data_IF_494144076015
#
_entry.id   IF_494144076015
#
_cell.length_a   1.000
_cell.length_b   1.000
_cell.length_c   1.000
_cell.angle_alpha   90.00
_cell.angle_beta   90.00
_cell.angle_gamma   90.00
#
_symmetry.space_group_name_H-M   'P 1'
#
loop_
_entity.id
_entity.type
_entity.pdbx_description
1 polymer ?
#
# COMPACT_ATOMS: atom_id res chain seq x y z
N UNK A 1 -28.82 10.77 0.16
CA UNK A 1 -27.19 10.83 0.54
C UNK A 1 -26.49 11.00 -0.47
N UNK A 2 -25.62 12.26 -1.28
CA UNK A 2 -24.90 12.65 -2.31
C UNK A 2 -23.40 12.08 -2.20
N UNK A 3 -23.54 10.40 -2.94
CA UNK A 3 -22.20 10.36 -3.11
C UNK A 3 -21.25 11.32 -4.09
N UNK A 4 -20.38 11.78 -3.06
CA UNK A 4 -19.36 13.12 -3.16
C UNK A 4 -18.49 11.63 -4.68
N UNK A 5 -17.78 12.13 -5.96
CA UNK A 5 -17.14 11.54 -6.99
C UNK A 5 -15.83 11.99 -6.50
N UNK A 6 -14.90 11.36 -6.49
CA UNK A 6 -13.36 11.23 -6.55
C UNK A 6 -12.67 12.69 -7.12
N UNK A 7 -12.25 12.98 -6.17
CA UNK A 7 -11.40 14.55 -7.14
C UNK A 7 -10.51 14.09 -8.05
N UNK A 8 -10.32 14.31 -8.93
CA UNK A 8 -9.30 14.63 -10.25
C UNK A 8 -8.01 14.27 -9.86
N UNK A 9 -7.43 12.97 -10.17
CA UNK A 9 -5.84 13.01 -10.10
C UNK A 9 -5.10 14.10 -10.56
N UNK A 10 -4.61 14.83 -9.54
CA UNK A 10 -3.23 16.13 -10.30
C UNK A 10 -2.36 15.27 -10.42
N UNK A 11 -1.84 15.87 -11.72
CA UNK A 11 -0.75 15.57 -12.57
C UNK A 11 0.71 16.13 -11.64
N UNK A 12 1.53 15.22 -11.18
CA UNK A 12 2.60 15.21 -10.24
C UNK A 12 3.91 16.47 -10.70
N UNK A 13 4.44 17.27 -9.89
CA UNK A 13 5.21 17.84 -9.87
C UNK A 13 6.19 17.66 -11.06
N UNK A 14 7.18 18.33 -11.77
CA UNK A 14 8.22 18.17 -12.14
C UNK A 14 9.60 17.80 -11.35
N UNK A 15 10.16 16.39 -11.76
CA UNK A 15 11.44 15.83 -11.30
C UNK A 15 10.96 14.22 -11.36
N UNK A 16 9.84 13.48 -11.29
CA UNK A 16 9.50 12.37 -11.22
C UNK A 16 10.17 11.44 -11.92
N UNK A 17 10.79 10.30 -11.72
CA UNK A 17 10.51 8.79 -13.01
C UNK A 17 9.36 8.36 -13.63
N UNK A 18 9.62 8.48 -14.95
CA UNK A 18 8.44 8.00 -15.92
C UNK A 18 7.95 6.77 -15.02
N UNK A 19 6.54 7.11 -14.70
CA UNK A 19 5.73 5.59 -14.04
C UNK A 19 5.03 6.02 -12.82
N UNK A 20 5.47 6.54 -11.91
CA UNK A 20 5.44 7.62 -10.54
C UNK A 20 3.47 7.73 -10.10
N UNK A 21 2.65 7.23 -9.92
CA UNK A 21 1.61 7.47 -9.80
C UNK A 21 1.43 8.20 -8.21
N UNK A 22 0.66 9.53 -8.27
CA UNK A 22 0.65 10.37 -6.64
C UNK A 22 -0.85 10.70 -7.24
N UNK A 23 -1.95 10.37 -5.89
CA UNK A 23 -3.38 10.40 -6.03
C UNK A 23 -3.73 11.25 -4.63
N UNK A 24 -4.61 11.87 -4.67
CA UNK A 24 -5.33 12.47 -3.09
C UNK A 24 -6.35 11.24 -3.27
N UNK A 25 -6.43 10.06 -2.45
CA UNK A 25 -7.47 9.13 -2.20
C UNK A 25 -8.54 9.27 -1.67
N UNK A 26 -8.27 10.50 -0.46
CA UNK A 26 -9.54 10.88 0.02
C UNK A 26 -8.94 12.39 0.20
N UNK A 27 -9.78 13.12 1.22
CA UNK A 27 -9.30 14.50 1.49
C UNK A 27 -7.86 14.22 2.81
N UNK A 28 -6.75 14.77 2.23
CA UNK A 28 -5.35 14.92 2.92
C UNK A 28 -4.97 13.62 3.19
N UNK A 29 -5.31 12.41 2.08
CA UNK A 29 -4.66 10.81 2.36
C UNK A 29 -4.31 10.49 0.65
N UNK A 30 -2.88 10.96 0.62
CA UNK A 30 -2.15 10.83 -0.08
C UNK A 30 -1.47 9.32 -0.46
N UNK A 31 -1.41 9.17 -2.07
CA UNK A 31 -0.84 7.52 -2.12
C UNK A 31 0.25 7.81 -3.41
N UNK A 32 1.00 6.99 -3.33
CA UNK A 32 2.00 6.94 -4.93
C UNK A 32 2.37 5.36 -4.64
N UNK A 33 2.02 5.39 -6.07
CA UNK A 33 3.06 3.82 -6.54
C UNK A 33 3.78 4.18 -7.51
N UNK A 34 4.37 3.32 -7.55
CA UNK A 34 5.34 3.03 -9.52
C UNK A 34 5.59 1.46 -9.21
N UNK A 35 6.27 1.16 -10.67
CA UNK A 35 7.07 -0.02 -11.07
C UNK A 35 8.52 -0.01 -11.12
N UNK A 36 8.80 1.24 -11.04
CA UNK A 36 10.65 1.55 -10.30
C UNK A 36 10.64 2.92 -9.96
N UNK A 37 10.73 3.50 -8.77
CA UNK A 37 11.13 4.27 -7.77
C UNK A 37 12.56 4.77 -7.76
N UNK A 38 12.60 6.06 -7.30
CA UNK A 38 14.24 6.13 -6.94
C UNK A 38 14.45 5.22 -5.69
N UNK A 39 15.59 5.09 -5.24
CA UNK A 39 15.63 4.37 -3.87
C UNK A 39 16.14 5.74 -3.17
N UNK A 40 15.82 5.10 -1.90
CA UNK A 40 16.04 6.34 -0.53
C UNK A 40 17.63 6.20 -0.95
N UNK A 41 18.40 7.43 -0.67
CA UNK A 41 19.41 7.80 -0.24
C UNK A 41 19.72 8.42 1.13
N UNK A 42 18.62 8.67 1.87
CA UNK A 42 18.93 9.05 3.38
C UNK A 42 19.60 8.12 4.05
N UNK A 43 20.58 8.40 5.15
CA UNK A 43 21.11 7.65 5.98
C UNK A 43 20.36 6.98 7.14
N UNK A 44 19.88 7.04 7.52
CA UNK A 44 18.80 6.34 8.34
C UNK A 44 18.28 4.91 7.62
N UNK A 45 17.41 5.07 6.17
CA UNK A 45 16.95 4.12 5.43
C UNK A 45 18.24 3.20 5.05
N UNK A 46 19.20 3.94 4.54
CA UNK A 46 20.43 2.94 4.43
C UNK A 46 21.10 1.93 5.54
N UNK A 47 20.71 2.55 6.76
CA UNK A 47 21.25 1.87 7.42
C UNK A 47 20.28 0.92 8.00
N UNK A 48 19.16 0.95 8.17
CA UNK A 48 17.97 0.37 8.53
C UNK A 48 17.75 -1.05 7.79
N UNK A 49 18.21 -1.31 5.96
CA UNK A 49 18.83 -1.97 5.41
C UNK A 49 19.67 -2.65 5.25
N UNK A 50 20.96 -2.68 6.28
CA UNK A 50 22.37 -3.03 6.68
C UNK A 50 21.84 -4.84 6.78
N UNK A 51 22.52 -5.05 6.20
CA UNK A 51 22.50 -7.07 6.22
C UNK A 51 21.40 -7.82 5.65
N UNK A 52 19.95 -7.06 5.35
CA UNK A 52 19.57 -7.61 4.49
C UNK A 52 19.92 -8.09 2.44
N UNK A 53 18.86 -9.41 2.35
CA UNK A 53 19.57 -9.72 1.31
C UNK A 53 19.00 -8.42 -0.05
N UNK A 54 19.82 -8.48 -1.18
CA UNK A 54 20.20 -7.22 -1.94
C UNK A 54 18.69 -7.09 -2.56
N UNK A 55 17.46 -8.06 -3.29
CA UNK A 55 16.59 -8.00 -3.06
C UNK A 55 15.64 -6.87 -2.41
N UNK A 56 15.81 -7.39 -1.31
CA UNK A 56 15.03 -6.96 -0.08
C UNK A 56 15.11 -5.69 0.29
N UNK A 57 16.64 -5.56 0.19
CA UNK A 57 17.28 -3.61 0.21
C UNK A 57 16.71 -3.19 -0.62
N UNK A 58 16.85 -3.37 -2.13
CA UNK A 58 16.24 -2.69 -3.37
C UNK A 58 14.81 -2.23 -3.09
N UNK A 59 13.86 -3.51 -2.82
CA UNK A 59 12.14 -2.80 -2.62
C UNK A 59 11.81 -1.96 -1.34
N UNK A 60 12.56 -2.34 0.17
CA UNK A 60 12.45 -1.45 1.15
C UNK A 60 12.99 0.09 0.86
N UNK A 61 14.03 0.19 0.39
CA UNK A 61 14.82 1.73 -0.13
C UNK A 61 14.20 2.20 -1.37
N UNK A 62 13.64 1.47 -2.60
CA UNK A 62 12.39 2.47 -3.34
C UNK A 62 11.14 2.23 -2.65
N UNK A 63 10.57 1.29 -1.84
CA UNK A 63 9.62 2.14 -1.25
C UNK A 63 9.83 3.86 -0.30
N UNK A 64 10.57 3.55 0.49
CA UNK A 64 11.36 4.61 1.17
C UNK A 64 11.36 5.78 0.37
N UNK A 65 12.07 6.03 -0.96
CA UNK A 65 12.58 6.86 -1.65
C UNK A 65 11.14 7.76 -2.49
N UNK A 66 10.55 6.42 -2.83
CA UNK A 66 9.09 6.90 -3.38
C UNK A 66 8.34 7.74 -1.84
N UNK A 67 8.08 7.30 -0.44
CA UNK A 67 7.35 8.30 0.44
C UNK A 67 8.37 9.24 0.76
N UNK A 68 10.20 9.65 0.58
CA UNK A 68 10.57 10.61 0.50
C UNK A 68 10.21 11.49 0.15
N UNK A 69 10.03 11.35 -1.54
CA UNK A 69 9.31 12.05 -2.74
C UNK A 69 8.02 12.43 -2.49
N UNK A 70 7.15 12.04 -1.95
CA UNK A 70 5.76 12.20 -1.55
C UNK A 70 5.67 12.96 -0.44
N UNK A 71 6.55 12.62 0.30
CA UNK A 71 6.20 13.28 1.49
C UNK A 71 6.76 15.55 0.94
N UNK A 72 8.12 15.33 0.22
CA UNK A 72 8.31 16.80 -0.32
C UNK A 72 7.46 17.30 -1.14
N UNK A 73 6.62 16.63 -1.69
CA UNK A 73 5.52 17.02 -2.24
C UNK A 73 3.81 17.17 -1.31
N UNK A 74 3.57 16.55 -0.40
CA UNK A 74 2.64 16.69 0.20
C UNK A 74 2.27 17.22 1.36
N UNK A 75 3.61 17.20 1.86
CA UNK A 75 4.60 17.75 3.61
C UNK A 75 5.52 18.19 3.27
N UNK A 76 5.66 19.53 2.41
CA UNK A 76 7.14 20.00 2.61
C UNK A 76 7.80 19.88 4.13
N UNK A 77 9.13 19.75 3.88
CA UNK A 77 10.00 20.25 4.80
C UNK A 77 9.83 18.64 6.07
N UNK A 78 9.54 17.55 5.59
CA UNK A 78 9.67 16.62 6.46
C UNK A 78 9.80 15.28 5.54
N UNK A 79 10.73 15.23 4.86
CA UNK A 79 11.14 14.40 3.95
C UNK A 79 12.61 14.18 4.27
N UNK A 80 13.09 15.04 4.78
CA UNK A 80 14.09 14.68 5.59
C UNK A 80 14.17 13.66 7.07
N UNK A 81 12.75 13.50 7.42
CA UNK A 81 12.62 13.27 8.68
C UNK A 81 12.90 11.67 8.81
N UNK A 82 14.04 11.36 9.86
CA UNK A 82 13.90 9.26 10.28
C UNK A 82 13.01 9.05 10.41
N UNK A 83 12.65 7.33 9.67
CA UNK A 83 11.80 6.65 9.42
C UNK A 83 11.74 6.02 10.91
N UNK A 84 11.34 5.52 12.22
CA UNK A 84 11.44 4.52 12.84
C UNK A 84 10.77 3.53 12.77
N UNK A 85 10.52 2.26 13.00
CA UNK A 85 9.44 0.85 13.18
C UNK A 85 8.83 1.51 15.26
N UNK A 86 7.66 1.57 14.94
CA UNK A 86 6.86 1.71 16.47
C UNK A 86 7.63 0.12 16.27
N UNK A 87 7.02 -0.39 17.71
CA UNK A 87 6.72 -1.81 19.25
C UNK A 87 6.28 -3.12 17.96
N UNK A 88 5.70 -2.61 17.40
CA UNK A 88 4.28 -3.51 16.45
C UNK A 88 5.76 -3.64 14.64
N UNK A 89 6.32 -2.76 14.62
CA UNK A 89 7.30 -3.06 13.31
C UNK A 89 6.85 -1.77 12.19
N UNK A 90 5.87 -1.38 12.47
CA UNK A 90 4.87 0.10 11.87
C UNK A 90 5.83 1.03 11.31
N UNK A 91 6.22 1.62 10.39
CA UNK A 91 6.85 2.76 9.94
C UNK A 91 5.99 4.30 10.47
N UNK A 92 6.71 4.81 11.38
CA UNK A 92 6.56 6.45 11.78
C UNK A 92 7.51 7.40 11.36
N UNK A 93 7.48 8.45 11.45
CA UNK A 93 8.28 9.47 11.30
C UNK A 93 8.80 10.04 12.67
N UNK A 94 10.32 9.99 13.09
CA UNK A 94 10.34 10.86 14.06
C UNK A 94 9.70 11.88 14.65
N UNK A 95 9.60 12.28 15.74
CA UNK A 95 8.75 13.75 16.06
C UNK A 95 7.83 14.02 15.43
N UNK A 96 6.95 13.32 14.66
CA UNK A 96 5.73 13.91 14.01
C UNK A 96 4.33 12.38 13.98
N UNK A 97 4.03 12.54 15.37
CA UNK A 97 3.29 11.21 15.42
C UNK A 97 1.82 11.43 15.02
N UNK A 98 1.42 12.48 14.49
CA UNK A 98 0.43 13.35 13.90
C UNK A 98 0.59 12.82 12.26
N UNK A 99 1.74 12.70 11.37
CA UNK A 99 1.87 11.98 10.38
C UNK A 99 1.49 11.18 10.00
N UNK A 100 0.80 10.05 9.35
CA UNK A 100 0.43 8.77 8.96
C UNK A 100 1.15 8.78 8.41
N UNK A 101 2.26 7.55 8.05
CA UNK A 101 2.93 6.91 6.86
C UNK A 101 2.59 5.53 6.69
N UNK A 102 2.81 5.32 5.60
CA UNK A 102 2.67 3.60 5.33
C UNK A 102 3.18 3.53 4.23
N UNK A 103 4.06 2.35 4.00
CA UNK A 103 4.58 1.62 2.95
C UNK A 103 4.39 0.15 2.31
N UNK A 104 4.23 0.07 1.36
CA UNK A 104 4.32 -1.43 0.79
C UNK A 104 5.53 -1.55 -0.32
N UNK A 105 5.45 -2.61 -0.80
CA UNK A 105 6.26 -3.13 -2.23
C UNK A 105 6.21 -4.72 -2.11
N UNK A 106 5.98 -4.88 -3.27
CA UNK A 106 6.08 -6.59 -4.22
C UNK A 106 6.65 -6.73 -5.11
N UNK A 107 7.10 -7.70 -5.49
CA UNK A 107 8.36 -7.94 -6.31
C UNK A 107 8.41 -9.60 -6.79
N UNK A 108 8.96 -9.97 -8.02
CA UNK A 108 10.17 -11.25 -7.58
C UNK A 108 11.39 -11.13 -6.55
N UNK A 109 11.32 -12.41 -5.82
CA UNK A 109 12.28 -12.33 -5.06
C UNK A 109 13.67 -12.80 -5.71
N UNK A 110 14.15 -12.54 -6.99
CA UNK A 110 14.76 -13.03 -7.95
C UNK A 110 15.22 -12.23 -8.73
N UNK A 111 16.68 -11.89 -9.49
CA UNK A 111 17.39 -11.27 -10.29
C UNK A 111 16.45 -11.64 -11.71
N UNK A 112 15.75 -11.98 -12.20
CA UNK A 112 15.52 -11.98 -13.47
C UNK A 112 14.87 -10.59 -14.07
N UNK A 113 15.49 -10.03 -14.85
CA UNK A 113 15.08 -8.47 -14.91
C UNK A 113 14.10 -8.36 -16.23
N UNK A 114 13.48 -9.35 -16.37
CA UNK A 114 12.77 -9.15 -17.65
C UNK A 114 11.15 -9.45 -17.57
N UNK A 115 10.47 -9.64 -16.88
CA UNK A 115 9.36 -9.61 -17.22
C UNK A 115 8.14 -8.76 -15.28
N UNK A 116 8.86 -7.66 -15.20
CA UNK A 116 8.25 -6.86 -14.21
C UNK A 116 8.88 -6.81 -12.59
N UNK A 117 9.95 -5.41 -13.04
CA UNK A 117 10.02 -4.90 -11.63
C UNK A 117 9.25 -4.91 -10.61
N UNK A 118 9.97 -4.34 -9.30
CA UNK A 118 9.19 -4.15 -7.87
C UNK A 118 8.07 -3.08 -8.39
N UNK A 119 6.76 -3.87 -7.66
CA UNK A 119 5.58 -3.12 -7.30
C UNK A 119 5.89 -1.87 -5.93
N UNK A 120 5.90 -0.69 -6.05
CA UNK A 120 5.97 -0.06 -4.53
C UNK A 120 5.39 1.00 -4.01
N UNK A 121 4.34 1.48 -3.10
CA UNK A 121 3.65 2.18 -2.91
C UNK A 121 4.16 2.95 -1.56
N UNK A 122 3.44 4.14 -1.14
CA UNK A 122 3.64 4.90 -0.04
C UNK A 122 2.05 5.16 -0.10
N UNK A 123 2.41 5.82 1.25
CA UNK A 123 1.11 6.61 2.01
C UNK A 123 1.39 7.57 2.52
N UNK A 124 0.57 8.64 3.19
CA UNK A 124 1.01 10.29 3.79
C UNK A 124 -0.40 10.65 4.06
N UNK A 125 -0.82 10.64 5.56
CA UNK A 125 -2.02 11.29 5.60
C UNK A 125 -1.65 12.14 6.88
N UNK A 126 -1.89 13.24 7.16
CA UNK A 126 -1.62 14.33 8.08
C UNK A 126 -2.89 14.11 8.78
N UNK A 127 -2.62 14.24 10.11
CA UNK A 127 -4.18 14.10 11.20
C UNK A 127 -4.58 12.64 11.51
N UNK A 128 -3.99 11.70 10.74
CA UNK A 128 -5.04 10.07 10.32
C UNK A 128 -3.46 8.84 10.54
N UNK A 129 -4.42 7.73 10.90
CA UNK A 129 -3.71 6.41 10.66
C UNK A 129 -3.96 6.32 9.09
N UNK A 130 -2.72 5.82 8.64
CA UNK A 130 -3.12 5.48 6.67
C UNK A 130 -2.14 3.99 7.09
N UNK A 131 -2.86 2.84 5.74
CA UNK A 131 -2.14 1.94 5.41
C UNK A 131 -2.13 1.92 4.09
N UNK A 132 -0.99 1.37 3.60
CA UNK A 132 -1.03 1.04 2.09
C UNK A 132 -0.93 -0.39 2.09
N UNK A 133 -1.13 -0.90 0.65
CA UNK A 133 -0.71 -2.33 0.46
C UNK A 133 -0.89 -2.09 -1.46
N UNK A 134 0.31 -3.13 -1.69
CA UNK A 134 0.37 -3.27 -3.03
C UNK A 134 0.92 -4.95 -3.69
N UNK A 135 0.28 -5.49 -3.95
CA UNK A 135 0.22 -7.02 -4.63
C UNK A 135 0.09 -7.23 -6.29
N UNK A 136 1.15 -7.38 -6.85
CA UNK A 136 1.26 -8.68 -7.96
C UNK A 136 0.20 -9.73 -7.85
N UNK A 137 -0.44 -9.84 -8.78
CA UNK A 137 -1.01 -10.92 -8.75
C UNK A 137 -0.64 -12.23 -9.15
N UNK A 138 -0.98 -13.07 -7.96
CA UNK A 138 0.17 -14.13 -7.64
C UNK A 138 -0.56 -15.09 -9.20
N UNK A 139 0.64 -16.00 -9.59
CA UNK A 139 0.24 -16.62 -10.88
C UNK A 139 -0.74 -17.33 -11.03
N UNK A 140 -1.40 -18.31 -12.62
CA UNK A 140 -2.31 -18.23 -12.68
C UNK A 140 -3.41 -18.65 -11.88
N UNK A 141 -2.65 -19.42 -10.76
CA UNK A 141 -3.25 -20.30 -9.91
C UNK A 141 -3.40 -19.91 -8.35
N UNK A 142 -4.49 -19.43 -8.11
CA UNK A 142 -4.57 -19.13 -6.36
C UNK A 142 -4.57 -20.22 -5.68
N UNK A 143 -3.83 -20.97 -4.98
CA UNK A 143 -4.32 -22.11 -4.01
C UNK A 143 -5.63 -21.99 -3.28
N UNK A 144 -6.37 -22.82 -3.77
CA UNK A 144 -7.92 -22.85 -2.92
C UNK A 144 -8.04 -22.98 -1.66
N UNK A 145 -6.65 -23.38 -0.88
CA UNK A 145 -6.95 -23.22 0.69
C UNK A 145 -6.58 -21.85 1.17
N UNK A 146 -5.62 -21.02 0.21
CA UNK A 146 -6.12 -20.03 0.71
C UNK A 146 -7.16 -18.82 0.52
N UNK A 147 -7.65 -18.70 -0.77
CA UNK A 147 -8.75 -18.38 -1.25
C UNK A 147 -9.35 -19.09 0.06
N UNK A 148 -10.36 -19.92 0.26
CA UNK A 148 -11.16 -19.99 1.30
C UNK A 148 -10.84 -19.57 2.95
N UNK A 149 -9.14 -19.20 2.86
CA UNK A 149 -8.96 -18.63 4.30
C UNK A 149 -8.96 -17.24 4.25
N UNK A 150 -8.99 -16.79 2.86
CA UNK A 150 -9.31 -15.14 3.30
C UNK A 150 -10.54 -14.61 2.43
N UNK A 151 -11.27 -15.60 2.28
CA UNK A 151 -12.39 -15.38 1.31
C UNK A 151 -13.74 -15.99 2.11
N UNK A 152 -13.30 -16.86 3.08
CA UNK A 152 -14.65 -17.59 3.55
C UNK A 152 -16.06 -17.80 2.64
N UNK A 153 -16.95 -17.81 3.14
CA UNK A 153 -17.83 -17.59 2.01
C UNK A 153 -18.50 -16.98 1.34
N UNK A 154 -17.33 -16.08 1.04
CA UNK A 154 -17.09 -15.21 -0.82
C UNK A 154 -16.15 -15.98 -1.59
N UNK A 155 -15.85 -16.84 -1.70
CA UNK A 155 -14.74 -17.83 -1.84
C UNK A 155 -15.39 -18.60 -3.38
N UNK A 156 -17.12 -18.86 -3.31
CA UNK A 156 -17.56 -18.83 -4.57
C UNK A 156 -18.04 -17.90 -5.18
N UNK A 157 -17.49 -16.66 -5.18
CA UNK A 157 -17.48 -15.46 -5.91
C UNK A 157 -16.54 -15.42 -6.58
N UNK A 158 -15.42 -15.52 -6.22
CA UNK A 158 -14.57 -15.99 -6.75
C UNK A 158 -14.30 -17.03 -7.92
N UNK A 159 -14.56 -18.01 -7.11
CA UNK A 159 -14.78 -19.40 -8.46
C UNK A 159 -15.22 -19.09 -9.54
N UNK A 160 -16.50 -18.02 -9.28
CA UNK A 160 -17.35 -18.08 -10.26
C UNK A 160 -16.64 -16.98 -11.48
N UNK A 161 -15.73 -16.32 -11.52
CA UNK A 161 -15.14 -15.34 -11.94
C UNK A 161 -14.14 -16.13 -13.13
N UNK A 162 -13.94 -15.56 -14.69
CA UNK A 162 -13.00 -16.57 -15.42
C UNK A 162 -11.81 -16.86 -14.76
N UNK A 163 -11.24 -17.90 -15.34
CA UNK A 163 -10.11 -18.54 -14.32
C UNK A 163 -9.11 -17.21 -14.65
N UNK A 164 -8.38 -16.73 -15.74
CA UNK A 164 -7.25 -15.33 -15.67
C UNK A 164 -7.62 -14.46 -15.22
N UNK A 165 -9.13 -13.96 -14.78
CA UNK A 165 -9.49 -13.28 -13.58
C UNK A 165 -9.49 -13.26 -12.03
N UNK A 166 -9.05 -14.59 -11.39
CA UNK A 166 -8.75 -15.00 -10.80
C UNK A 166 -8.21 -14.50 -9.28
N UNK A 167 -6.93 -14.56 -10.04
CA UNK A 167 -5.90 -14.48 -9.45
C UNK A 167 -5.70 -12.73 -8.90
N UNK A 168 -6.28 -11.95 -10.07
CA UNK A 168 -6.26 -10.20 -10.05
C UNK A 168 -6.99 -10.16 -8.78
N UNK A 169 -8.23 -10.35 -9.03
CA UNK A 169 -9.34 -10.12 -8.13
C UNK A 169 -8.89 -10.50 -6.59
N UNK A 170 -8.45 -11.49 -6.26
CA UNK A 170 -7.79 -12.18 -5.21
C UNK A 170 -6.64 -11.20 -4.55
N UNK A 171 -6.12 -10.94 -5.55
CA UNK A 171 -4.79 -9.64 -4.84
C UNK A 171 -5.66 -8.33 -4.61
N UNK A 172 -6.82 -7.80 -5.80
CA UNK A 172 -7.56 -6.44 -5.07
C UNK A 172 -8.38 -7.21 -3.41
N UNK A 173 -8.70 -8.07 -3.47
CA UNK A 173 -9.32 -8.04 -2.02
C UNK A 173 -7.70 -8.14 -0.77
N UNK A 174 -6.66 -8.66 -1.44
CA UNK A 174 -5.87 -8.71 -0.12
C UNK A 174 -5.19 -7.77 0.35
N UNK A 175 -4.85 -6.81 -0.93
CA UNK A 175 -4.31 -5.71 -0.65
C UNK A 175 -5.42 -4.62 0.19
N UNK A 176 -6.65 -4.83 -0.34
CA UNK A 176 -7.88 -4.20 1.06
C UNK A 176 -7.62 -4.77 2.25
N UNK A 177 -7.71 -5.57 2.48
CA UNK A 177 -7.15 -7.23 3.47
C UNK A 177 -5.86 -6.20 4.62
N UNK A 178 -4.77 -6.22 3.95
CA UNK A 178 -3.72 -5.46 4.36
C UNK A 178 -3.31 -4.25 4.92
N UNK A 179 -3.97 -3.55 3.61
CA UNK A 179 -4.30 -1.91 3.96
C UNK A 179 -4.47 -1.88 5.03
N UNK A 180 -6.32 -2.47 5.37
CA UNK A 180 -6.86 -2.68 6.83
C UNK A 180 -5.95 -2.50 7.99
N UNK A 181 -4.86 -3.59 8.09
CA UNK A 181 -4.39 -4.60 9.25
C UNK A 181 -3.40 -3.22 9.07
N UNK A 182 -2.67 -2.64 8.39
CA UNK A 182 -1.10 -1.81 8.18
C UNK A 182 -2.13 0.05 9.21
N UNK A 183 -3.38 0.51 8.51
CA UNK A 183 -3.57 1.70 8.98
C UNK A 183 -4.30 1.43 10.57
N UNK A 184 -4.76 -0.04 10.60
CA UNK A 184 -4.83 -0.30 12.52
C UNK A 184 -3.31 -0.36 13.31
N UNK A 185 -2.41 -1.37 12.45
CA UNK A 185 -0.96 -1.40 13.36
C UNK A 185 -1.32 -2.35 13.98
N UNK A 186 -2.08 -3.52 13.61
CA UNK A 186 -1.80 -5.04 14.44
C UNK A 186 -0.84 -5.67 14.39
N UNK A 187 -0.11 -5.56 12.98
CA UNK A 187 0.28 -6.48 12.08
C UNK A 187 -0.08 -7.73 11.45
N UNK A 188 0.23 -9.07 11.96
CA UNK A 188 0.08 -9.88 10.87
C UNK A 188 -1.11 -10.61 12.46
N UNK A 189 -0.89 -9.95 13.64
CA UNK A 189 -1.98 -10.32 14.52
C UNK A 189 -3.03 -9.58 14.63
N UNK A 190 -3.36 -8.77 13.47
CA UNK A 190 -4.74 -8.20 13.07
C UNK A 190 -5.44 -8.86 11.98
N UNK A 191 -4.96 -10.53 11.46
CA UNK A 191 -5.40 -11.65 10.96
C UNK A 191 -5.76 -11.21 9.49
N UNK A 192 -5.31 -10.27 8.64
CA UNK A 192 -5.70 -9.48 7.32
C UNK A 192 -6.95 -11.19 6.41
N UNK A 193 -6.81 -12.03 6.64
CA UNK A 193 -7.65 -12.92 6.06
C UNK A 193 -8.89 -13.34 6.85
N UNK A 194 -9.55 -12.53 7.79
CA UNK A 194 -10.19 -12.36 8.54
C UNK A 194 -11.13 -11.62 8.33
N UNK A 195 -10.51 -10.52 7.63
CA UNK A 195 -11.78 -9.38 7.16
C UNK A 195 -12.70 -9.39 6.62
N UNK A 196 -13.64 -9.35 6.34
CA UNK A 196 -14.68 -9.41 5.16
C UNK A 196 -14.88 -8.35 4.08
N UNK A 197 -13.89 -8.96 2.91
CA UNK A 197 -14.37 -7.57 2.20
C UNK A 197 -14.94 -8.62 0.46
N UNK A 198 -15.85 -7.61 -0.13
CA UNK A 198 -16.39 -8.33 -0.95
C UNK A 198 -15.12 -8.36 -2.50
N UNK A 199 -15.38 -9.72 -3.49
CA UNK A 199 -14.96 -9.83 -4.47
C UNK A 199 -14.93 -8.53 -5.18
N UNK A 200 -14.05 -7.74 -6.07
CA UNK A 200 -14.08 -6.41 -6.59
C UNK A 200 -14.41 -5.26 -6.09
N UNK A 201 -13.71 -5.38 -4.96
CA UNK A 201 -13.35 -4.06 -3.99
C UNK A 201 -13.68 -2.94 -4.47
N UNK A 202 -14.40 -2.08 -3.92
CA UNK A 202 -13.72 -0.11 -4.61
C UNK A 202 -14.03 0.24 -3.41
N UNK A 203 -15.09 0.98 -2.74
CA UNK A 203 -14.95 1.44 -1.27
C UNK A 203 -15.40 1.00 -0.21
N UNK A 204 -15.18 1.31 1.23
CA UNK A 204 -16.25 0.64 2.25
C UNK A 204 -15.01 1.12 3.92
N UNK A 205 -15.83 0.46 4.52
CA UNK A 205 -15.73 0.64 5.66
C UNK A 205 -15.41 -0.37 6.83
N UNK A 206 -14.40 -0.61 7.74
CA UNK A 206 -14.37 -1.48 8.18
C UNK A 206 -14.04 -0.84 9.90
N UNK A 207 -14.93 -1.15 10.94
CA UNK A 207 -15.19 -0.19 12.08
C UNK A 207 -14.53 0.98 12.03
N UNK A 208 -13.58 1.66 12.67
CA UNK A 208 -13.49 3.38 12.02
C UNK A 208 -12.73 3.31 11.14
N UNK A 209 -12.41 2.21 10.19
CA UNK A 209 -11.58 2.73 8.94
C UNK A 209 -12.60 2.99 7.84
N UNK A 210 -12.09 3.58 6.45
CA UNK A 210 -12.58 3.64 5.36
C UNK A 210 -11.32 2.67 4.80
N UNK A 211 -11.32 2.23 3.45
CA UNK A 211 -10.54 1.80 2.52
C UNK A 211 -10.77 2.52 1.30
N UNK A 212 -10.37 2.37 0.07
CA UNK A 212 -10.56 2.40 -1.02
C UNK A 212 -9.48 1.57 -1.72
N UNK A 213 -10.18 0.69 -2.88
CA UNK A 213 -9.37 0.38 -4.22
C UNK A 213 -9.17 1.00 -4.72
N UNK A 214 -7.72 1.31 -5.51
CA UNK A 214 -7.75 2.43 -6.46
C UNK A 214 -7.58 1.35 -7.99
N UNK A 215 -8.96 0.74 -8.16
CA UNK A 215 -8.75 0.12 -9.64
C UNK A 215 -9.15 0.90 -10.83
N UNK A 216 -9.75 2.21 -11.30
CA UNK A 216 -10.13 2.98 -12.15
C UNK A 216 -8.91 3.64 -11.82
N UNK A 217 -7.52 3.97 -11.52
CA UNK A 217 -6.40 4.51 -11.55
C UNK A 217 -5.33 3.42 -11.68
N UNK A 218 -5.08 2.27 -11.43
CA UNK A 218 -4.28 1.52 -11.89
C UNK A 218 -4.71 -0.15 -12.04
N UNK A 219 -3.81 -0.46 -12.91
CA UNK A 219 -4.20 -1.76 -13.15
C UNK A 219 -3.38 -2.77 -12.61
N UNK A 220 -2.40 -2.56 -11.52
CA UNK A 220 -1.97 -3.20 -10.14
C UNK A 220 -3.52 -3.58 -9.15
N UNK A 221 -3.30 -4.14 -8.28
CA UNK A 221 -3.78 -4.23 -6.91
C UNK A 221 -2.91 -2.71 -6.10
N UNK A 222 -3.76 -1.94 -6.05
CA UNK A 222 -3.11 -0.98 -5.03
C UNK A 222 -4.39 -0.50 -3.83
N UNK A 223 -4.41 -0.33 -2.72
CA UNK A 223 -5.32 0.02 -1.45
C UNK A 223 -4.64 0.48 -0.15
N UNK A 224 -5.87 1.67 -0.09
CA UNK A 224 -5.33 2.16 0.88
C UNK A 224 -6.51 2.29 1.89
N UNK A 225 -6.14 2.25 2.96
CA UNK A 225 -6.97 2.25 4.31
C UNK A 225 -6.33 3.42 4.99
N UNK A 226 -7.79 3.90 6.05
CA UNK A 226 -7.70 5.62 6.60
C UNK A 226 -8.39 5.41 7.93
N UNK A 227 -7.74 6.17 8.80
CA UNK A 227 -9.09 6.37 9.48
C UNK A 227 -8.15 7.40 10.86
N UNK A 228 -9.02 7.91 11.74
CA UNK A 228 -8.42 9.27 12.84
C UNK A 228 -7.82 8.60 13.90
N UNK A 229 -6.50 9.23 14.09
CA UNK A 229 -5.93 9.02 14.93
C UNK A 229 -6.29 8.57 16.62
N UNK A 230 -6.37 7.28 16.86
CA UNK A 230 -7.36 6.96 18.18
C UNK A 230 -5.77 7.75 19.08
N UNK A 231 -7.14 8.48 20.03
CA UNK A 231 -6.51 9.00 21.30
C UNK A 231 -6.15 7.68 22.08
N UNK A 232 -4.79 8.04 22.52
CA UNK A 232 -3.98 7.18 23.25
C UNK A 232 -4.32 6.76 24.64
#
# INVERSE_FOLDING_TARGET
MVSAAPAPARPGPPGRPAGDVTVEAAPGVWVAWARTAAVSEHPADLADVRGRPRWRRRQSLAARGLLRALLAEVCPGTEGVALSADVRGRPALQGLPALGVSLSHDGPSGTSGDLGGDLVAAAVAPGRRVGVDVQLPPGPDVPAGLVRRCLRERAGELSSLPAGRRALEFAWVWTVQEACVKADGTGIAGRPWSLDIPVRPGTGTLGDLTWIALRHLSVHPVSCAFGDLRAR
#
